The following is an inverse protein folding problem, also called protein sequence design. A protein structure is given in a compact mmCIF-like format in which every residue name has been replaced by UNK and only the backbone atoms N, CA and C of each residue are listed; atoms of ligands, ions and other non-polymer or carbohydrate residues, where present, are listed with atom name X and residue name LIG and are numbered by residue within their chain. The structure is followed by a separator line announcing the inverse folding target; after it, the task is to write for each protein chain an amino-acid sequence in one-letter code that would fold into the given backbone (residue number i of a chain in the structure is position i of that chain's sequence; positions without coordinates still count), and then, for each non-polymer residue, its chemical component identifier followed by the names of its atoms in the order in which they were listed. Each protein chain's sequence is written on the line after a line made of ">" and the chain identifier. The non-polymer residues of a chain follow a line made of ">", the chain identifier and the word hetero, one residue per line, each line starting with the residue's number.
data_IF_625400958406
#
_entry.id   IF_625400958406
#
_cell.length_a   1.000
_cell.length_b   1.000
_cell.length_c   1.000
_cell.angle_alpha   90.00
_cell.angle_beta   90.00
_cell.angle_gamma   90.00
#
_symmetry.space_group_name_H-M   'P 1'
#
loop_
_entity.id
_entity.type
_entity.pdbx_description
1 polymer ?
#
# COMPACT_ATOMS: atom_id res chain seq x y z
N UNK A 1 -13.22 8.10 -25.31
CA UNK A 1 -13.22 7.26 -24.97
C UNK A 1 -13.73 7.60 -23.58
N UNK A 2 -14.28 6.59 -22.85
CA UNK A 2 -14.26 6.55 -21.13
C UNK A 2 -12.63 6.34 -20.75
N UNK A 3 -12.10 6.34 -19.52
CA UNK A 3 -11.28 6.33 -18.48
C UNK A 3 -11.04 5.60 -18.44
N UNK A 4 -11.61 4.42 -18.28
CA UNK A 4 -11.87 3.16 -18.42
C UNK A 4 -11.27 2.44 -19.67
N UNK A 5 -11.79 2.28 -21.00
CA UNK A 5 -11.50 2.15 -22.36
C UNK A 5 -10.39 2.81 -22.91
N UNK A 6 -10.32 4.23 -21.87
CA UNK A 6 -8.72 4.43 -22.85
C UNK A 6 -7.67 3.94 -22.09
N UNK A 7 -7.72 3.37 -20.52
CA UNK A 7 -6.33 2.69 -20.24
C UNK A 7 -6.34 1.24 -20.56
N UNK A 8 -7.46 0.53 -20.81
CA UNK A 8 -7.78 -0.41 -21.39
C UNK A 8 -6.67 -0.24 -22.97
N UNK A 9 -7.24 -0.23 -23.04
CA UNK A 9 -6.65 0.32 -24.97
C UNK A 9 -5.04 0.77 -25.14
N UNK A 10 -4.74 1.73 -23.83
CA UNK A 10 -3.63 1.93 -23.44
C UNK A 10 -2.55 0.61 -23.06
N UNK A 11 -3.36 0.04 -22.19
CA UNK A 11 -2.29 -1.44 -21.84
C UNK A 11 -2.24 -2.46 -22.69
N UNK A 12 -3.06 -2.83 -23.94
CA UNK A 12 -3.25 -3.55 -24.80
C UNK A 12 -2.70 -3.28 -26.01
N UNK A 13 -1.74 -1.77 -25.77
CA UNK A 13 -0.67 -1.50 -26.90
C UNK A 13 -2.17 -1.44 -28.42
N UNK A 14 -3.15 -0.52 -28.26
CA UNK A 14 -4.02 -0.57 -29.15
C UNK A 14 -4.22 1.43 -29.50
N UNK A 15 -4.86 1.55 -29.97
CA UNK A 15 -5.06 3.17 -30.28
C UNK A 15 -5.81 4.34 -29.68
N UNK A 16 -5.37 4.47 -28.32
CA UNK A 16 -6.10 5.33 -27.11
C UNK A 16 -6.47 6.50 -27.73
N UNK A 17 -7.54 7.29 -27.77
CA UNK A 17 -7.56 8.64 -28.16
C UNK A 17 -6.59 9.89 -27.51
N UNK A 18 -6.04 9.32 -26.24
CA UNK A 18 -4.91 10.04 -26.01
C UNK A 18 -4.34 9.24 -24.70
N UNK A 19 -3.46 9.31 -24.44
CA UNK A 19 -2.07 8.99 -22.93
C UNK A 19 -3.09 9.18 -22.16
N UNK A 20 -3.16 8.27 -20.86
CA UNK A 20 -3.94 8.36 -19.75
C UNK A 20 -2.23 8.94 -19.23
N UNK A 21 -2.83 10.01 -18.06
CA UNK A 21 -1.90 11.00 -17.01
C UNK A 21 -1.98 10.49 -15.44
N UNK A 22 -1.37 10.02 -15.30
CA UNK A 22 -1.54 9.46 -13.53
C UNK A 22 -0.31 9.96 -12.68
N UNK A 23 0.18 10.40 -12.31
CA UNK A 23 1.35 10.82 -11.74
C UNK A 23 1.97 10.27 -10.25
N UNK A 24 0.73 10.23 -9.87
CA UNK A 24 1.00 9.81 -8.72
C UNK A 24 1.30 10.88 -7.66
N UNK A 25 0.57 10.89 -6.23
CA UNK A 25 0.16 12.32 -5.13
C UNK A 25 1.62 12.35 -5.04
N UNK A 26 1.53 13.47 -3.96
CA UNK A 26 3.02 14.19 -3.60
C UNK A 26 3.05 13.40 -2.03
N UNK A 27 4.29 13.46 -1.49
CA UNK A 27 4.79 13.53 -0.04
C UNK A 27 4.65 15.06 0.26
N UNK A 28 3.93 14.61 1.94
CA UNK A 28 3.67 16.36 2.03
C UNK A 28 4.76 16.91 2.47
N UNK A 29 6.28 16.71 2.78
CA UNK A 29 7.37 17.68 2.38
C UNK A 29 7.19 18.39 0.65
N UNK A 30 7.20 17.48 0.09
CA UNK A 30 6.56 17.64 -1.37
C UNK A 30 6.00 19.08 -1.75
N UNK A 31 4.66 18.15 -1.16
CA UNK A 31 3.67 19.19 -1.88
C UNK A 31 3.30 20.77 -0.59
N UNK A 32 4.12 20.77 0.49
CA UNK A 32 4.56 21.90 1.14
C UNK A 32 5.82 22.61 0.72
N UNK A 33 6.50 22.17 -0.12
CA UNK A 33 7.62 23.22 -0.98
C UNK A 33 7.26 23.54 -2.11
N UNK A 34 6.18 22.44 -2.78
CA UNK A 34 5.09 23.53 -4.14
C UNK A 34 4.84 24.22 -3.64
N UNK A 35 4.15 24.75 -2.64
CA UNK A 35 3.27 25.53 -2.05
C UNK A 35 4.36 27.07 -1.80
N UNK A 36 5.60 26.77 -1.86
CA UNK A 36 6.23 27.74 -1.27
C UNK A 36 6.93 28.65 -2.59
N UNK A 37 7.06 27.60 -3.84
CA UNK A 37 7.54 28.02 -4.78
C UNK A 37 6.48 27.93 -5.64
N UNK A 38 4.92 28.51 -5.91
CA UNK A 38 3.96 28.98 -6.14
C UNK A 38 2.77 28.17 -6.87
N UNK A 39 2.67 27.10 -6.34
CA UNK A 39 1.47 26.29 -5.67
C UNK A 39 -0.02 27.22 -5.14
N UNK A 40 -0.80 27.66 -5.76
CA UNK A 40 -1.67 28.43 -4.96
C UNK A 40 -2.35 27.94 -3.38
N UNK A 41 -2.16 28.10 -2.11
CA UNK A 41 -2.79 27.60 -1.16
C UNK A 41 -4.34 27.22 -1.65
N UNK A 42 -4.50 25.69 -0.91
CA UNK A 42 -5.72 25.13 -1.01
C UNK A 42 -6.12 24.75 -2.71
N UNK A 43 -5.26 25.56 -3.65
CA UNK A 43 -5.37 24.26 -4.76
C UNK A 43 -4.82 22.76 -4.42
N UNK A 44 -5.32 22.11 -5.66
CA UNK A 44 -5.40 20.92 -6.04
C UNK A 44 -3.70 20.85 -6.82
N UNK A 45 -2.70 20.19 -6.02
CA UNK A 45 -1.49 19.68 -6.89
C UNK A 45 -1.48 19.31 -8.69
N UNK A 46 -2.55 18.35 -8.34
CA UNK A 46 -3.04 17.82 -9.76
C UNK A 46 -4.12 18.87 -11.22
N UNK A 47 -4.62 19.34 -10.04
CA UNK A 47 -5.29 20.33 -11.20
C UNK A 47 -4.37 21.84 -11.53
N UNK A 48 -3.55 22.19 -10.82
CA UNK A 48 -2.43 22.82 -11.03
C UNK A 48 -1.69 22.66 -12.59
N UNK A 49 -1.07 20.99 -12.58
CA UNK A 49 -0.58 20.46 -13.08
C UNK A 49 -1.15 20.51 -14.33
N UNK A 50 -2.42 20.03 -14.75
CA UNK A 50 -3.21 20.07 -15.74
C UNK A 50 -3.56 21.61 -16.11
N UNK A 51 -3.68 22.46 -15.93
CA UNK A 51 -3.90 23.93 -16.02
C UNK A 51 -2.13 24.56 -16.73
N UNK A 52 -1.28 24.17 -16.09
CA UNK A 52 0.39 24.42 -16.28
C UNK A 52 0.51 23.67 -17.82
N UNK A 53 0.20 22.77 -17.97
CA UNK A 53 0.10 21.92 -19.40
C UNK A 53 -1.16 22.00 -20.37
N UNK A 54 -1.96 22.78 -20.14
CA UNK A 54 -2.84 23.28 -21.35
C UNK A 54 -4.02 21.93 -20.94
N UNK A 55 -3.54 20.57 -20.62
CA UNK A 55 -4.60 19.65 -20.68
C UNK A 55 -6.32 20.25 -19.81
N UNK A 56 -7.19 19.24 -20.53
CA UNK A 56 -8.35 19.48 -20.17
C UNK A 56 -8.66 18.49 -18.86
N UNK A 57 -9.27 18.59 -17.69
CA UNK A 57 -9.23 17.64 -16.63
C UNK A 57 -10.76 16.79 -16.65
N UNK A 58 -10.51 15.44 -17.17
CA UNK A 58 -11.44 14.66 -17.32
C UNK A 58 -12.54 15.04 -16.31
N UNK A 59 -13.60 14.57 -16.39
CA UNK A 59 -15.18 14.92 -15.55
C UNK A 59 -14.73 13.53 -14.21
N UNK A 60 -14.65 14.10 -13.06
CA UNK A 60 -14.52 13.50 -11.53
C UNK A 60 -15.93 12.59 -11.70
N UNK A 61 -15.93 11.38 -11.60
CA UNK A 61 -17.06 10.37 -10.85
C UNK A 61 -16.43 9.79 -9.56
N UNK A 62 -17.95 9.63 -8.97
CA UNK A 62 -17.48 8.68 -7.74
C UNK A 62 -16.87 7.50 -8.32
N UNK A 63 -15.86 7.29 -7.46
CA UNK A 63 -14.77 5.85 -6.91
C UNK A 63 -15.06 5.29 -6.23
N UNK A 64 -15.63 4.39 -6.42
CA UNK A 64 -16.23 2.92 -5.38
C UNK A 64 -14.69 2.26 -4.93
N UNK A 65 -14.27 2.13 -3.89
CA UNK A 65 -13.21 1.25 -2.88
C UNK A 65 -14.29 -0.56 -2.68
N UNK A 66 -13.95 -1.65 -3.10
CA UNK A 66 -14.30 -2.53 -3.01
C UNK A 66 -13.99 -2.59 -1.10
N UNK A 67 -13.06 -2.60 -1.10
CA UNK A 67 -12.95 -2.70 0.65
C UNK A 67 -12.20 -4.02 0.87
N UNK A 68 -12.08 -4.80 0.12
CA UNK A 68 -11.33 -5.86 0.28
C UNK A 68 -10.00 -5.84 1.00
N UNK A 69 -9.51 -6.56 2.44
CA UNK A 69 -8.45 -6.18 2.99
C UNK A 69 -7.11 -7.43 2.75
N UNK A 70 -6.43 -7.26 2.28
CA UNK A 70 -4.93 -8.05 2.09
C UNK A 70 -4.53 -7.88 3.18
N UNK A 71 -4.36 -7.14 4.23
CA UNK A 71 -3.78 -6.97 5.50
C UNK A 71 -4.07 -7.90 6.48
N UNK A 72 -2.87 -8.65 7.25
CA UNK A 72 -2.80 -9.26 8.53
C UNK A 72 -4.46 -8.61 9.50
N UNK A 73 -4.63 -9.97 10.16
CA UNK A 73 -6.34 -9.65 10.64
C UNK A 73 -5.88 -10.74 11.95
N UNK A 74 -5.61 -10.25 12.95
CA UNK A 74 -5.72 -9.22 13.50
C UNK A 74 -4.37 -8.34 13.03
N UNK A 75 -4.02 -6.98 12.66
CA UNK A 75 -2.81 -6.04 13.35
C UNK A 75 -2.36 -6.46 14.29
N UNK A 76 -0.86 -5.85 14.37
CA UNK A 76 -0.64 -5.77 15.61
C UNK A 76 -0.34 -4.61 16.48
N UNK A 77 -0.09 -4.82 17.95
CA UNK A 77 -0.82 -3.41 18.22
C UNK A 77 -0.18 -2.31 18.14
N UNK A 78 -0.03 -1.48 17.60
CA UNK A 78 0.85 0.11 16.98
C UNK A 78 1.17 0.38 18.55
N UNK A 79 2.63 0.85 19.25
CA UNK A 79 2.62 1.02 20.66
C UNK A 79 4.08 1.89 20.48
N UNK A 80 4.48 2.78 21.09
CA UNK A 80 5.75 3.37 21.24
C UNK A 80 6.33 2.63 22.41
N UNK A 81 7.26 1.93 22.19
CA UNK A 81 8.10 1.35 23.27
C UNK A 81 8.98 2.43 23.91
N UNK A 82 9.60 2.87 23.06
CA UNK A 82 10.75 4.09 24.09
C UNK A 82 11.04 5.60 23.01
N UNK A 83 10.78 6.36 23.48
CA UNK A 83 11.35 7.62 22.83
C UNK A 83 12.87 8.21 24.18
N UNK A 84 13.57 8.21 22.93
CA UNK A 84 14.95 8.65 23.57
C UNK A 84 15.18 9.19 22.28
N UNK A 85 16.82 10.53 22.85
CA UNK A 85 17.37 11.16 21.85
C UNK A 85 16.75 12.28 20.88
N UNK A 86 15.59 12.62 20.65
CA UNK A 86 15.06 12.92 19.29
C UNK A 86 13.97 11.48 18.36
N UNK A 87 14.33 10.51 18.80
CA UNK A 87 13.30 9.24 18.35
C UNK A 87 12.54 8.44 19.07
N UNK A 88 11.55 7.57 18.33
CA UNK A 88 10.95 7.10 18.49
C UNK A 88 11.21 5.66 18.48
N UNK A 89 11.43 4.36 19.49
CA UNK A 89 10.88 3.15 18.96
C UNK A 89 10.00 2.48 19.02
N UNK A 90 9.00 2.03 18.18
CA UNK A 90 7.36 1.59 18.28
C UNK A 90 7.83 0.46 17.47
N UNK A 91 6.35 -0.52 18.05
CA UNK A 91 6.32 -1.41 17.05
C UNK A 91 5.13 -0.90 16.16
N UNK A 92 5.19 -1.00 14.96
CA UNK A 92 4.10 -0.57 14.02
C UNK A 92 3.39 -2.08 14.15
N UNK A 93 2.12 -2.07 13.03
CA UNK A 93 1.00 -2.48 12.52
C UNK A 93 0.89 -3.96 11.80
N UNK A 94 2.11 -4.15 11.15
CA UNK A 94 2.69 -5.46 10.63
C UNK A 94 3.60 -6.16 11.92
N UNK A 95 4.17 -5.45 12.94
CA UNK A 95 4.83 -6.18 14.37
C UNK A 95 6.31 -6.25 14.09
N UNK A 96 6.83 -5.16 13.43
CA UNK A 96 8.00 -4.34 13.39
C UNK A 96 8.56 -3.79 14.54
N UNK A 97 9.95 -3.76 15.10
CA UNK A 97 10.43 -2.60 16.17
C UNK A 97 10.77 -2.02 14.87
N UNK A 98 10.86 -0.66 15.24
CA UNK A 98 11.13 0.27 13.62
C UNK A 98 11.30 1.08 14.84
N UNK A 99 12.57 1.88 14.64
CA UNK A 99 12.72 3.28 14.85
C UNK A 99 13.23 4.76 13.99
N UNK A 100 12.28 5.21 14.78
CA UNK A 100 11.84 6.45 13.34
C UNK A 100 12.47 8.16 14.04
N UNK A 101 12.54 9.05 13.66
CA UNK A 101 12.40 10.84 13.99
C UNK A 101 11.18 10.83 14.81
N UNK A 102 10.89 11.75 16.36
CA UNK A 102 10.32 12.33 16.85
C UNK A 102 9.51 13.30 16.02
N UNK A 103 9.69 13.91 15.40
CA UNK A 103 9.36 14.89 14.08
C UNK A 103 8.09 13.77 13.51
N UNK A 104 7.83 12.69 13.23
CA UNK A 104 6.87 12.03 12.60
C UNK A 104 6.57 10.74 14.32
N UNK A 105 5.61 10.84 13.96
CA UNK A 105 4.61 9.56 14.82
C UNK A 105 4.33 8.45 14.00
N UNK A 106 3.75 7.08 14.64
CA UNK A 106 3.66 6.20 14.04
C UNK A 106 2.87 6.03 12.79
N UNK A 107 1.89 6.69 12.58
CA UNK A 107 1.06 6.59 11.44
C UNK A 107 1.49 6.90 10.31
N UNK A 108 2.71 7.24 9.76
CA UNK A 108 3.72 7.33 9.01
C UNK A 108 4.33 6.30 8.43
N UNK A 109 4.43 5.25 9.56
CA UNK A 109 4.88 3.80 9.31
C UNK A 109 3.43 3.10 8.43
N UNK A 110 2.22 3.49 8.59
CA UNK A 110 1.11 3.20 7.97
C UNK A 110 0.99 3.21 6.67
N UNK A 111 1.38 4.25 5.76
CA UNK A 111 1.75 4.65 4.34
C UNK A 111 2.58 5.46 4.31
N UNK A 112 3.01 5.58 2.96
CA UNK A 112 4.49 6.48 2.33
C UNK A 112 3.74 8.28 2.79
N UNK A 113 3.21 8.91 3.90
CA UNK A 113 3.23 10.31 3.47
C UNK A 113 4.08 11.03 3.43
N UNK A 114 5.34 10.80 4.12
CA UNK A 114 6.31 11.30 3.75
C UNK A 114 8.15 10.84 3.85
N UNK A 115 8.95 11.10 3.67
CA UNK A 115 10.38 10.71 3.60
C UNK A 115 10.99 10.05 5.12
N UNK A 116 9.92 9.29 5.53
CA UNK A 116 10.71 8.77 6.55
C UNK A 116 11.94 7.64 6.67
N UNK A 117 13.08 8.04 7.58
CA UNK A 117 14.41 7.49 7.55
C UNK A 117 13.86 6.46 8.54
N UNK A 118 14.28 5.26 8.36
CA UNK A 118 13.70 4.01 9.25
C UNK A 118 15.21 3.50 9.53
N UNK A 119 15.16 2.81 10.84
CA UNK A 119 15.86 1.75 11.22
C UNK A 119 15.15 0.34 11.99
N UNK A 120 15.48 -0.61 11.42
CA UNK A 120 14.66 -1.73 11.90
C UNK A 120 15.32 -2.67 13.04
N UNK A 121 14.71 -2.78 13.82
CA UNK A 121 15.57 -3.75 15.13
C UNK A 121 15.41 -5.16 14.98
N UNK A 122 13.55 -5.34 14.81
CA UNK A 122 13.10 -6.38 14.91
C UNK A 122 12.00 -6.21 13.70
N UNK A 123 12.26 -7.67 13.32
CA UNK A 123 10.50 -7.84 12.43
C UNK A 123 9.68 -9.14 13.22
N UNK A 124 8.99 -9.45 12.58
CA UNK A 124 7.63 -10.64 13.45
C UNK A 124 7.66 -11.57 12.77
N UNK A 125 8.95 -12.17 11.89
CA UNK A 125 9.26 -13.55 11.85
C UNK A 125 11.00 -13.72 11.40
N UNK A 126 11.30 -13.88 12.59
CA UNK A 126 12.56 -14.64 12.68
C UNK A 126 13.13 -16.08 12.43
N UNK A 127 12.05 -17.13 12.57
CA UNK A 127 12.20 -18.73 12.83
C UNK A 127 10.80 -19.03 12.29
N UNK A 128 11.01 -20.08 12.10
CA UNK A 128 9.81 -21.29 12.25
C UNK A 128 8.36 -20.90 12.91
N UNK A 129 8.88 -21.15 14.29
CA UNK A 129 7.79 -20.43 14.82
C UNK A 129 6.66 -19.00 14.77
N UNK A 130 7.68 -18.34 14.55
CA UNK A 130 7.25 -16.97 14.17
C UNK A 130 6.39 -16.71 13.00
N UNK A 131 6.90 -18.20 12.01
CA UNK A 131 5.86 -18.07 10.72
C UNK A 131 4.44 -18.58 11.45
N UNK A 132 4.58 -19.55 11.69
CA UNK A 132 3.30 -20.26 12.17
C UNK A 132 2.37 -19.36 12.87
N UNK A 133 2.81 -18.70 13.63
CA UNK A 133 1.82 -17.44 14.91
C UNK A 133 1.68 -16.39 13.37
N UNK A 134 2.06 -16.29 12.61
CA UNK A 134 1.83 -15.32 11.62
C UNK A 134 0.80 -15.86 10.38
N UNK A 135 1.04 -16.75 10.04
CA UNK A 135 0.21 -17.72 9.22
C UNK A 135 -1.59 -17.73 9.72
N UNK A 136 -1.36 -17.20 10.99
CA UNK A 136 -3.19 -17.54 11.54
C UNK A 136 -3.51 -15.97 11.54
N UNK A 137 -3.09 -14.93 11.06
CA UNK A 137 -3.67 -14.07 10.91
C UNK A 137 -3.99 -13.14 9.93
N UNK A 138 -3.84 -14.46 8.52
CA UNK A 138 -4.28 -14.74 7.15
C UNK A 138 -5.21 -15.54 7.08
N UNK A 139 -6.54 -15.40 7.55
CA UNK A 139 -7.81 -16.21 7.60
C UNK A 139 -8.70 -15.13 6.93
N UNK A 140 -8.99 -15.93 5.47
CA UNK A 140 -9.97 -15.37 4.76
C UNK A 140 -11.59 -15.29 5.57
N UNK A 141 -11.87 -16.06 6.35
CA UNK A 141 -13.03 -15.88 7.13
C UNK A 141 -12.94 -14.76 8.15
N UNK A 142 -12.08 -14.02 8.48
CA UNK A 142 -11.86 -13.26 9.37
C UNK A 142 -12.34 -11.49 9.03
N UNK A 143 -13.56 -11.60 10.12
CA UNK A 143 -14.84 -10.64 9.92
C UNK A 143 -13.39 -8.90 9.98
N UNK A 144 -14.40 -8.52 9.07
CA UNK A 144 -13.76 -7.12 8.26
C UNK A 144 -13.01 -7.43 6.88
N UNK A 145 -12.58 -8.86 6.51
CA UNK A 145 -11.79 -9.15 5.13
C UNK A 145 -12.83 -8.85 4.16
N UNK A 146 -13.56 -8.96 3.91
CA UNK A 146 -14.54 -8.47 3.14
C UNK A 146 -15.58 -7.53 3.84
N UNK A 147 -15.99 -5.83 3.59
CA UNK A 147 -17.04 -5.27 4.05
C UNK A 147 -18.14 -5.79 3.81
N UNK A 148 -19.21 -5.85 4.82
CA UNK A 148 -20.52 -5.62 5.05
C UNK A 148 -21.21 -5.56 3.72
N UNK A 149 -21.39 -4.40 3.47
CA UNK A 149 -21.44 -4.13 1.84
C UNK A 149 -21.05 -4.31 0.52
N UNK A 150 -19.72 -5.37 0.74
CA UNK A 150 -19.29 -5.92 -0.21
C UNK A 150 -19.87 -6.19 -1.74
N UNK A 151 -20.70 -6.82 -1.80
CA UNK A 151 -22.11 -7.47 -3.11
C UNK A 151 -22.69 -5.96 -3.77
N UNK A 152 -22.89 -5.07 -2.87
CA UNK A 152 -23.27 -4.03 -3.31
C UNK A 152 -22.45 -3.15 -3.77
N UNK A 153 -21.47 -2.76 -3.66
CA UNK A 153 -20.25 -2.01 -4.46
C UNK A 153 -19.74 -2.92 -5.52
N UNK A 154 -19.75 -4.13 -5.48
CA UNK A 154 -19.75 -5.41 -6.38
C UNK A 154 -20.81 -4.71 -7.60
N UNK A 155 -21.94 -4.50 -7.20
CA UNK A 155 -22.92 -4.08 -8.13
C UNK A 155 -23.40 -2.79 -8.43
N UNK A 156 -22.44 -1.51 -7.72
CA UNK A 156 -22.15 -0.28 -8.32
C UNK A 156 -21.24 -0.53 -9.08
N UNK A 157 -20.26 -1.14 -8.71
CA UNK A 157 -19.05 -0.86 -10.22
C UNK A 157 -19.16 -1.43 -11.63
N UNK A 158 -19.92 -2.62 -11.47
CA UNK A 158 -20.52 -3.16 -13.28
C UNK A 158 -20.72 -2.26 -14.14
N UNK A 159 -21.35 -1.08 -13.98
CA UNK A 159 -21.21 -0.04 -15.33
C UNK A 159 -20.42 0.94 -14.63
N UNK A 160 -19.18 1.16 -14.31
CA UNK A 160 -18.40 1.97 -14.25
C UNK A 160 -17.89 2.57 -15.34
N UNK A 161 -17.30 3.74 -15.83
CA UNK A 161 -16.69 4.38 -16.94
C UNK A 161 -14.85 4.49 -16.04
N UNK A 162 -15.04 4.26 -15.15
CA UNK A 162 -13.56 4.29 -14.40
C UNK A 162 -12.71 3.15 -14.06
N UNK A 163 -11.28 3.05 -14.25
CA UNK A 163 -10.67 1.86 -13.95
C UNK A 163 -10.67 1.52 -12.21
N UNK A 164 -11.17 0.37 -12.60
CA UNK A 164 -11.08 -0.13 -10.90
C UNK A 164 -9.60 -0.84 -10.27
N UNK A 165 -9.17 -0.92 -9.35
CA UNK A 165 -8.08 -1.35 -8.64
C UNK A 165 -8.23 -1.81 -7.98
N UNK A 166 -7.83 -3.19 -7.61
CA UNK A 166 -7.47 -3.84 -6.56
C UNK A 166 -5.58 -3.56 -6.64
N UNK A 167 -5.08 -3.45 -5.13
CA UNK A 167 -3.39 -3.47 -4.62
C UNK A 167 -3.32 -4.57 -3.76
N UNK A 168 -2.29 -5.46 -3.76
CA UNK A 168 -1.95 -6.20 -3.15
C UNK A 168 0.11 -6.39 -3.08
N UNK A 169 0.69 -6.64 -2.30
CA UNK A 169 2.16 -6.64 -2.55
C UNK A 169 2.66 -8.06 -3.50
N UNK A 170 3.43 -7.87 -4.07
CA UNK A 170 3.94 -9.12 -4.26
C UNK A 170 4.88 -9.86 -3.79
N UNK A 171 4.92 -10.91 -3.97
CA UNK A 171 5.53 -11.98 -2.60
C UNK A 171 6.78 -11.49 -1.77
N UNK A 172 7.69 -11.05 -2.84
CA UNK A 172 8.97 -10.44 -1.93
C UNK A 172 8.36 -9.38 -1.37
N UNK A 173 7.37 -8.39 -1.35
CA UNK A 173 7.46 -7.27 -0.48
C UNK A 173 6.68 -7.53 0.34
N UNK A 174 5.61 -8.74 0.38
CA UNK A 174 5.07 -9.34 1.75
C UNK A 174 6.13 -9.46 2.72
N UNK A 175 7.13 -10.97 1.83
CA UNK A 175 7.89 -11.45 2.99
C UNK A 175 8.91 -10.16 3.60
N UNK A 176 9.15 -9.41 2.85
CA UNK A 176 10.27 -8.87 3.46
C UNK A 176 9.54 -7.71 4.52
N UNK A 177 7.80 -7.45 4.59
CA UNK A 177 7.36 -6.73 6.09
C UNK A 177 7.59 -7.95 6.94
N UNK A 178 7.53 -8.88 6.93
CA UNK A 178 7.29 -10.22 7.60
C UNK A 178 8.94 -10.38 8.35
N UNK A 179 9.83 -10.79 7.48
CA UNK A 179 11.20 -11.06 7.75
C UNK A 179 12.38 -9.84 7.98
N UNK A 180 12.09 -8.81 7.11
CA UNK A 180 13.22 -7.43 6.68
C UNK A 180 13.54 -8.30 5.55
N UNK A 181 14.28 -7.12 4.96
CA UNK A 181 14.96 -7.24 3.81
C UNK A 181 16.06 -8.37 4.17
N UNK A 182 17.16 -7.64 5.22
CA UNK A 182 18.52 -8.80 5.11
C UNK A 182 17.81 -9.97 5.32
N UNK A 183 17.10 -10.52 6.16
CA UNK A 183 16.87 -11.40 6.89
C UNK A 183 16.21 -12.34 5.83
N UNK A 184 15.42 -11.58 4.47
CA UNK A 184 14.83 -12.11 3.68
C UNK A 184 15.82 -12.64 2.33
N UNK A 185 16.76 -12.29 2.31
CA UNK A 185 18.05 -12.23 1.12
C UNK A 185 18.78 -13.09 1.97
N UNK A 186 19.14 -13.20 3.16
CA UNK A 186 20.29 -14.08 4.08
C UNK A 186 18.75 -15.85 3.80
N UNK A 187 17.76 -16.03 3.95
CA UNK A 187 16.95 -16.74 3.99
C UNK A 187 16.62 -16.97 1.89
N UNK A 188 16.94 -16.21 1.42
CA UNK A 188 16.74 -17.30 0.24
C UNK A 188 17.87 -17.99 0.01
N UNK A 189 19.12 -17.66 0.14
CA UNK A 189 20.56 -18.38 0.15
C UNK A 189 19.94 -19.51 1.50
N UNK A 190 20.16 -19.65 2.66
CA UNK A 190 20.45 -20.29 3.46
C UNK A 190 19.21 -21.06 3.48
N UNK A 191 17.99 -21.07 3.55
CA UNK A 191 17.08 -21.77 3.26
C UNK A 191 15.65 -21.26 2.58
N UNK A 192 15.90 -21.78 0.89
CA UNK A 192 15.02 -21.33 -0.02
C UNK A 192 13.77 -21.82 0.20
N UNK A 193 13.77 -23.45 0.31
CA UNK A 193 12.14 -24.26 1.04
C UNK A 193 11.65 -23.35 1.73
N UNK A 194 12.00 -22.64 3.02
CA UNK A 194 11.54 -21.72 3.87
C UNK A 194 10.67 -20.87 2.69
N UNK A 195 11.04 -20.02 2.03
CA UNK A 195 11.07 -18.57 1.54
C UNK A 195 10.15 -19.25 0.63
N UNK A 196 10.71 -20.34 -0.42
CA UNK A 196 9.05 -20.86 -1.12
C UNK A 196 7.92 -21.24 -0.57
N UNK A 197 7.66 -21.64 1.18
CA UNK A 197 6.78 -21.74 1.36
C UNK A 197 5.90 -20.38 1.79
N UNK A 198 6.80 -19.68 2.38
CA UNK A 198 5.97 -18.73 2.29
C UNK A 198 5.51 -17.66 1.52
N UNK A 199 6.35 -17.69 -0.23
CA UNK A 199 5.64 -17.45 -1.10
C UNK A 199 4.64 -18.51 -0.98
N UNK A 200 4.47 -19.74 -1.36
CA UNK A 200 3.02 -20.07 -1.75
C UNK A 200 1.95 -20.15 -1.11
N UNK A 201 2.11 -19.67 0.46
CA UNK A 201 1.62 -19.35 1.26
C UNK A 201 0.70 -17.85 0.81
N UNK A 202 1.75 -16.97 0.53
CA UNK A 202 1.31 -15.80 0.30
C UNK A 202 0.15 -15.63 -1.06
N UNK A 203 0.45 -16.36 -2.26
CA UNK A 203 -0.06 -16.60 -3.28
C UNK A 203 -1.24 -17.43 -3.08
N UNK A 204 -1.25 -18.81 -2.29
CA UNK A 204 -2.51 -19.03 -2.30
C UNK A 204 -3.70 -18.19 -1.60
N UNK A 205 -3.13 -17.11 -0.37
CA UNK A 205 -4.47 -16.41 0.18
C UNK A 205 -4.07 -15.40 -0.60
N UNK A 206 -3.54 -14.67 -1.74
CA UNK A 206 -4.44 -13.62 -2.33
C UNK A 206 -5.02 -13.98 -3.65
N UNK A 207 -4.48 -15.19 -3.61
CA UNK A 207 -5.95 -16.11 -4.87
C UNK A 207 -7.22 -16.71 -4.07
N UNK A 208 -7.07 -16.27 -2.87
CA UNK A 208 -8.69 -17.49 -2.51
C UNK A 208 -9.25 -15.75 -1.78
N UNK A 209 -8.40 -14.60 -1.61
CA UNK A 209 -9.87 -13.33 -2.04
C UNK A 209 -9.95 -12.64 -2.87
N UNK A 210 -9.14 -13.02 -4.30
CA UNK A 210 -9.80 -12.51 -5.68
C UNK A 210 -10.95 -13.10 -5.89
#
# INVERSE_FOLDING_TARGET
>A
MTSRERFVETLTFGKPDKIPLMPGGPRESTLKRWREEGLPEGKNYYSALLEILGIEKEKEEERIDLGVSFKMIPQFEEKIIEHRDGHYIVQDWMGAIVEISDQYDYTYLREAKDFVTRKWYKFPVEDYSDWEEMKKRYDLNSPGRFPEDFEDRCRRVQDRSYVLSLSFDGPFWQLREWCGLENLCIFMIERPDFVKEMIDFWAGFVLEVL
#
